data_IF_785400864678
#
_entry.id   IF_785400864678
#
_cell.length_a   1.000
_cell.length_b   1.000
_cell.length_c   1.000
_cell.angle_alpha   90.00
_cell.angle_beta   90.00
_cell.angle_gamma   90.00
#
_symmetry.space_group_name_H-M   'P 1'
#
loop_
_entity.id
_entity.type
_entity.pdbx_description
1 polymer ?
#
# COMPACT_ATOMS: atom_id res chain seq x y z
N UNK A 1 -38.36 2.39 -9.12
CA UNK A 1 -37.65 0.95 -8.61
C UNK A 1 -36.49 0.28 -9.66
N UNK A 2 -37.01 0.01 -11.00
CA UNK A 2 -35.90 0.24 -12.00
C UNK A 2 -34.43 0.46 -12.04
N UNK A 3 -34.36 1.94 -11.70
CA UNK A 3 -33.09 3.13 -10.81
C UNK A 3 -32.39 2.89 -9.86
N UNK A 4 -33.47 2.38 -9.35
CA UNK A 4 -32.79 1.49 -7.73
C UNK A 4 -31.60 0.63 -8.30
N UNK A 5 -32.12 -0.40 -8.78
CA UNK A 5 -31.85 -1.35 -9.25
C UNK A 5 -30.68 -1.40 -10.19
N UNK A 6 -30.40 -0.47 -11.26
CA UNK A 6 -29.69 -0.19 -11.57
C UNK A 6 -28.53 0.41 -11.03
N UNK A 7 -28.82 1.17 -9.93
CA UNK A 7 -27.86 1.89 -9.20
C UNK A 7 -26.89 0.84 -8.81
N UNK A 8 -27.90 -0.15 -7.89
CA UNK A 8 -27.28 -1.42 -7.17
C UNK A 8 -26.84 -2.21 -7.53
N UNK A 9 -26.89 -2.47 -9.15
CA UNK A 9 -26.00 -3.17 -10.26
C UNK A 9 -24.64 -2.40 -10.91
N UNK A 10 -24.46 -0.99 -10.86
CA UNK A 10 -23.51 -0.67 -10.81
C UNK A 10 -22.22 -0.66 -9.48
N UNK A 11 -23.59 -0.20 -8.98
CA UNK A 11 -22.13 -0.31 -7.60
C UNK A 11 -21.66 -1.99 -7.16
N UNK A 12 -22.15 -2.54 -7.59
CA UNK A 12 -21.60 -4.02 -7.19
C UNK A 12 -20.52 -4.52 -8.59
N UNK A 13 -21.22 -3.66 -10.10
CA UNK A 13 -19.76 -4.19 -10.68
C UNK A 13 -18.41 -3.12 -10.15
N UNK A 14 -18.79 -1.98 -9.95
CA UNK A 14 -17.40 -1.07 -9.53
C UNK A 14 -16.66 -1.91 -8.29
N UNK A 15 -17.55 -2.29 -6.76
CA UNK A 15 -16.84 -2.97 -6.17
C UNK A 15 -16.37 -3.85 -6.77
N UNK A 16 -16.61 -4.73 -7.89
CA UNK A 16 -16.51 -6.27 -8.20
C UNK A 16 -15.08 -5.85 -8.96
N UNK A 17 -14.92 -5.07 -9.43
CA UNK A 17 -14.00 -4.28 -10.78
C UNK A 17 -12.88 -3.77 -9.65
N UNK A 18 -13.22 -3.31 -8.70
CA UNK A 18 -11.80 -2.67 -7.51
C UNK A 18 -10.99 -4.15 -7.22
N UNK A 19 -9.82 -4.41 -7.68
CA UNK A 19 -8.89 -5.21 -7.08
C UNK A 19 -8.21 -3.87 -5.80
N UNK A 20 -8.96 -3.90 -4.71
CA UNK A 20 -8.34 -3.57 -3.58
C UNK A 20 -7.37 -4.36 -3.30
N UNK A 21 -6.87 -4.40 -3.82
CA UNK A 21 -4.99 -4.71 -3.21
C UNK A 21 -4.69 -4.31 -2.02
N UNK A 22 -5.43 -4.61 -1.08
CA UNK A 22 -4.76 -4.12 0.28
C UNK A 22 -3.31 -4.27 0.64
N UNK A 23 -2.30 -3.87 -0.13
CA UNK A 23 -1.27 -3.63 0.33
C UNK A 23 -1.07 -3.20 1.93
N UNK A 24 -0.35 -4.21 2.73
CA UNK A 24 0.10 -3.37 3.84
C UNK A 24 0.84 -2.59 3.63
N UNK A 25 1.31 -1.04 3.36
CA UNK A 25 1.78 0.12 3.32
C UNK A 25 2.01 0.80 4.46
N UNK A 26 2.87 0.93 4.91
CA UNK A 26 3.16 1.89 6.26
C UNK A 26 4.49 2.64 5.99
N UNK A 27 3.73 4.37 6.34
CA UNK A 27 5.29 5.04 6.23
C UNK A 27 6.04 5.38 7.71
N UNK A 28 7.12 4.87 7.70
CA UNK A 28 8.34 5.28 8.65
C UNK A 28 9.16 6.34 8.79
N UNK A 29 9.21 6.87 9.73
CA UNK A 29 10.76 7.83 10.09
C UNK A 29 11.82 7.04 10.08
N UNK A 30 12.86 7.15 9.40
CA UNK A 30 14.35 6.25 9.43
C UNK A 30 14.84 7.81 9.83
N UNK A 31 15.90 7.68 10.47
CA UNK A 31 16.82 8.70 10.81
C UNK A 31 18.21 7.82 10.00
N UNK A 32 18.83 8.64 9.47
CA UNK A 32 19.78 8.51 8.70
C UNK A 32 19.73 7.91 7.09
N UNK A 33 18.50 8.46 6.38
CA UNK A 33 18.24 8.52 4.87
C UNK A 33 18.19 7.49 4.28
N UNK A 34 18.03 7.82 2.90
CA UNK A 34 17.62 6.66 2.30
C UNK A 34 18.45 5.35 2.32
N UNK A 35 19.80 5.34 2.13
CA UNK A 35 20.41 4.05 2.61
C UNK A 35 20.74 3.12 3.84
N UNK A 36 19.73 3.62 4.50
CA UNK A 36 19.86 3.55 5.87
C UNK A 36 18.45 2.74 5.88
N UNK A 37 17.00 2.91 5.14
CA UNK A 37 15.60 2.71 4.98
C UNK A 37 15.92 1.52 3.69
N UNK A 38 16.49 1.16 3.07
CA UNK A 38 17.06 0.12 2.10
C UNK A 38 17.27 -1.37 2.97
N UNK A 39 18.34 -0.54 3.98
CA UNK A 39 19.22 -1.71 4.76
C UNK A 39 17.96 -2.24 5.75
N UNK A 40 17.23 -1.28 6.59
CA UNK A 40 16.37 -1.89 7.51
C UNK A 40 15.49 -2.60 6.48
N UNK A 41 14.78 -2.13 5.19
CA UNK A 41 13.74 -2.76 4.77
C UNK A 41 14.43 -4.39 4.10
N UNK A 42 15.59 -4.30 3.89
CA UNK A 42 16.08 -5.77 3.69
C UNK A 42 16.07 -6.23 4.43
N UNK A 43 16.92 -6.27 5.57
CA UNK A 43 17.07 -7.10 6.76
C UNK A 43 15.52 -7.33 7.57
N UNK A 44 14.77 -7.08 6.75
CA UNK A 44 13.25 -7.43 7.89
C UNK A 44 12.46 -7.97 6.46
N UNK A 45 13.39 -8.55 5.81
CA UNK A 45 12.01 -8.67 4.16
C UNK A 45 11.41 -7.82 3.74
N UNK A 46 11.40 -6.87 4.01
CA UNK A 46 10.67 -5.59 3.09
C UNK A 46 11.13 -4.73 1.72
N UNK A 47 10.53 -4.30 1.43
CA UNK A 47 10.68 -3.65 0.32
C UNK A 47 9.98 -2.07 0.26
N UNK A 48 11.76 -1.38 0.17
CA UNK A 48 11.31 -0.16 0.25
C UNK A 48 11.06 0.59 -0.90
N UNK A 49 9.78 1.14 -0.72
CA UNK A 49 8.91 1.63 -2.04
C UNK A 49 9.30 3.33 -2.02
N UNK A 50 10.15 3.83 -1.19
CA UNK A 50 10.78 4.97 -1.81
C UNK A 50 10.30 6.09 -0.64
N UNK A 51 10.96 7.43 -0.86
CA UNK A 51 10.40 8.18 0.34
C UNK A 51 9.02 9.32 0.19
N UNK A 52 8.94 9.41 0.48
CA UNK A 52 7.01 9.96 0.79
C UNK A 52 7.29 11.19 0.96
N UNK A 53 8.19 11.78 1.85
CA UNK A 53 8.03 12.85 2.41
C UNK A 53 9.75 13.71 2.17
N UNK A 54 10.13 14.70 1.64
CA UNK A 54 11.37 15.61 1.73
C UNK A 54 12.04 16.56 2.88
N UNK A 55 10.85 16.70 3.65
CA UNK A 55 11.30 17.33 5.21
C UNK A 55 11.59 16.61 6.73
N UNK A 56 10.75 15.56 6.06
CA UNK A 56 11.16 14.19 7.42
C UNK A 56 11.52 12.88 6.57
N UNK A 57 12.38 12.24 6.88
CA UNK A 57 13.21 11.27 6.43
C UNK A 57 11.88 10.21 6.41
N UNK A 58 10.61 10.24 5.96
CA UNK A 58 9.70 9.22 5.90
C UNK A 58 9.41 8.13 4.41
N UNK A 59 9.94 7.27 4.79
CA UNK A 59 10.24 5.83 4.03
C UNK A 59 8.62 5.09 3.75
N UNK A 60 8.40 4.48 2.64
CA UNK A 60 6.96 3.61 2.09
C UNK A 60 7.56 2.25 2.25
N UNK A 61 7.21 1.67 3.29
CA UNK A 61 7.83 -0.28 3.15
C UNK A 61 6.46 -0.97 3.19
N UNK A 62 6.63 -2.19 2.54
CA UNK A 62 5.58 -3.05 2.21
C UNK A 62 6.15 -4.01 3.07
N UNK A 63 4.73 -4.66 3.96
CA UNK A 63 5.29 -5.95 4.48
C UNK A 63 4.94 -7.43 3.52
N UNK A 64 5.97 -7.93 3.15
CA UNK A 64 5.71 -9.40 2.64
C UNK A 64 5.40 -10.22 3.54
N UNK A 65 4.16 -10.17 3.53
CA UNK A 65 3.45 -10.80 4.44
C UNK A 65 2.44 -11.05 4.19
N UNK A 66 2.51 -12.47 3.36
CA UNK A 66 0.88 -12.66 2.69
C UNK A 66 0.78 -12.57 1.37
N UNK A 67 1.24 -12.97 0.35
CA UNK A 67 0.38 -13.29 -0.85
C UNK A 67 -0.04 -15.11 -0.82
N UNK A 68 -1.27 -15.01 -0.64
CA UNK A 68 -2.05 -16.69 -1.06
C UNK A 68 -1.95 -16.29 -2.08
N UNK A 69 -1.47 -17.16 -2.98
CA UNK A 69 -1.90 -17.44 -4.27
C UNK A 69 -3.43 -17.84 -4.34
#
# INVERSE_FOLDING_TARGET
MYLFLCYIYVCVVIVSLSEAHYTQQWAVHIEGGPQVADEVARDHGFENQGQVRKEVSCFLTNFCGISVR
#
